data_IF_752462900302
#
_entry.id   IF_752462900302
#
_cell.length_a   1.000
_cell.length_b   1.000
_cell.length_c   1.000
_cell.angle_alpha   90.00
_cell.angle_beta   90.00
_cell.angle_gamma   90.00
#
_symmetry.space_group_name_H-M   'P 1'
#
loop_
_entity.id
_entity.type
_entity.pdbx_description
1 polymer ?
#
# COMPACT_ATOMS: atom_id res chain seq x y z
N UNK A 1 39.23 6.63 -8.52
CA UNK A 1 38.69 7.47 -9.61
C UNK A 1 37.24 8.02 -9.18
N UNK A 2 37.53 9.36 -9.26
CA UNK A 2 36.62 10.14 -9.54
C UNK A 2 35.30 9.80 -10.19
N UNK A 3 33.93 9.30 -9.72
CA UNK A 3 32.80 8.91 -11.07
C UNK A 3 32.95 10.28 -11.46
N UNK A 4 32.64 9.75 -12.97
CA UNK A 4 32.53 10.78 -14.24
C UNK A 4 30.68 11.45 -13.73
N UNK A 5 31.17 12.85 -13.60
CA UNK A 5 29.61 13.28 -13.41
C UNK A 5 28.68 13.30 -14.56
N UNK A 6 27.20 12.56 -14.46
CA UNK A 6 26.36 12.18 -15.83
C UNK A 6 25.72 13.84 -15.80
N UNK A 7 24.97 13.93 -16.50
CA UNK A 7 23.63 14.70 -16.94
C UNK A 7 22.88 13.63 -17.33
N UNK A 8 21.42 14.13 -16.47
CA UNK A 8 20.25 13.39 -16.95
C UNK A 8 19.11 14.31 -16.95
N UNK A 9 18.80 14.11 -18.57
CA UNK A 9 17.92 14.61 -19.30
C UNK A 9 16.66 13.75 -18.55
N UNK A 10 15.65 14.90 -18.11
CA UNK A 10 14.40 14.06 -17.71
C UNK A 10 13.49 14.21 -18.77
N UNK A 11 12.18 13.23 -18.76
CA UNK A 11 10.94 12.74 -19.74
C UNK A 11 9.79 13.37 -18.24
N UNK A 12 8.66 13.57 -19.12
CA UNK A 12 7.61 13.79 -18.08
C UNK A 12 6.88 12.59 -17.44
N UNK A 13 7.26 11.72 -17.84
CA UNK A 13 6.84 10.26 -17.65
C UNK A 13 7.17 9.77 -16.44
N UNK A 14 8.70 10.19 -16.37
CA UNK A 14 9.49 9.96 -15.17
C UNK A 14 8.86 10.83 -13.62
N UNK A 15 8.68 11.86 -13.78
CA UNK A 15 7.74 12.64 -12.90
C UNK A 15 6.69 12.32 -12.57
N UNK A 16 5.52 12.16 -13.61
CA UNK A 16 4.17 11.82 -13.19
C UNK A 16 4.08 10.12 -12.56
N UNK A 17 5.35 9.37 -12.93
CA UNK A 17 5.56 8.27 -11.64
C UNK A 17 5.78 8.31 -10.74
N UNK A 18 6.58 9.65 -10.24
CA UNK A 18 7.75 10.15 -8.89
C UNK A 18 7.58 11.11 -9.04
N UNK A 19 7.34 12.19 -8.13
CA UNK A 19 7.16 13.90 -8.12
C UNK A 19 8.70 14.20 -7.12
N UNK A 20 9.09 13.08 -6.51
CA UNK A 20 10.42 13.19 -5.77
C UNK A 20 11.52 12.81 -6.44
N UNK A 21 11.84 12.63 -7.84
CA UNK A 21 12.39 11.74 -8.77
C UNK A 21 13.86 12.79 -8.74
N UNK A 22 13.98 14.29 -8.81
CA UNK A 22 14.89 15.02 -8.50
C UNK A 22 15.81 14.88 -7.48
N UNK A 23 15.59 14.35 -6.27
CA UNK A 23 16.30 13.71 -4.92
C UNK A 23 17.12 12.13 -5.09
N UNK A 24 16.61 11.74 -6.47
CA UNK A 24 17.26 10.41 -6.59
C UNK A 24 18.56 10.32 -7.21
N UNK A 25 19.25 11.15 -8.01
CA UNK A 25 20.49 11.13 -8.95
C UNK A 25 21.78 11.60 -8.00
N UNK A 26 21.57 11.69 -6.79
CA UNK A 26 22.72 11.69 -5.57
C UNK A 26 23.38 13.08 -6.47
N UNK A 27 24.76 12.60 -6.91
CA UNK A 27 26.06 13.91 -6.98
C UNK A 27 25.61 14.16 -8.32
N UNK A 28 24.69 13.66 -9.28
CA UNK A 28 24.62 14.13 -11.06
C UNK A 28 23.88 15.20 -11.11
N UNK A 29 23.75 15.65 -12.19
CA UNK A 29 23.44 16.74 -12.89
C UNK A 29 21.73 16.49 -13.37
N UNK A 30 20.49 17.60 -13.00
CA UNK A 30 19.49 17.52 -13.67
C UNK A 30 18.94 18.25 -14.56
N UNK A 31 18.77 17.85 -15.57
CA UNK A 31 18.02 18.90 -16.71
C UNK A 31 16.59 18.36 -16.93
N UNK A 32 15.45 19.76 -16.91
CA UNK A 32 14.72 19.40 -17.04
C UNK A 32 13.86 20.48 -18.58
N UNK A 33 13.53 19.56 -19.43
CA UNK A 33 13.03 20.50 -21.39
C UNK A 33 12.04 21.02 -20.10
N UNK A 34 11.60 22.47 -21.07
CA UNK A 34 10.35 23.33 -20.93
C UNK A 34 9.31 22.90 -21.23
N UNK A 35 9.38 21.71 -22.17
CA UNK A 35 8.30 21.08 -23.01
C UNK A 35 7.99 19.97 -21.56
N UNK A 36 8.69 19.47 -20.86
CA UNK A 36 8.38 18.87 -19.71
C UNK A 36 7.09 19.77 -18.69
N UNK A 37 7.60 21.07 -18.35
CA UNK A 37 6.48 21.83 -17.41
C UNK A 37 5.16 21.94 -18.42
N UNK A 38 5.14 22.72 -19.38
CA UNK A 38 4.07 22.72 -20.10
C UNK A 38 3.05 21.24 -20.18
N UNK A 39 3.82 20.71 -20.40
CA UNK A 39 2.90 18.76 -20.15
C UNK A 39 2.49 18.62 -18.79
N UNK A 40 3.22 18.53 -17.87
CA UNK A 40 2.76 18.69 -16.70
C UNK A 40 1.53 19.20 -15.92
N UNK A 41 1.41 20.73 -17.14
CA UNK A 41 0.57 21.72 -16.48
C UNK A 41 -1.13 21.40 -16.97
N UNK A 42 -1.08 20.43 -18.39
CA UNK A 42 -1.74 19.64 -18.84
C UNK A 42 -2.53 18.70 -17.23
N UNK A 43 -1.68 17.78 -16.76
CA UNK A 43 -1.80 17.23 -15.93
C UNK A 43 -2.37 17.37 -14.35
N UNK A 44 -1.99 18.50 -14.25
CA UNK A 44 -2.70 19.25 -12.78
C UNK A 44 -4.23 18.96 -12.56
N UNK A 45 -4.67 19.18 -13.57
CA UNK A 45 -6.47 18.79 -13.35
C UNK A 45 -6.49 17.76 -13.24
N UNK A 46 -7.37 17.02 -12.25
CA UNK A 46 -7.67 15.91 -11.89
C UNK A 46 -7.36 15.05 -10.78
N UNK A 47 -7.97 13.57 -10.45
CA UNK A 47 -7.65 13.31 -8.74
C UNK A 47 -6.62 12.16 -8.86
N UNK A 48 -6.14 11.53 -9.98
CA UNK A 48 -5.17 10.51 -10.18
C UNK A 48 -4.00 10.82 -9.49
N UNK A 49 -3.35 9.89 -9.65
CA UNK A 49 -1.71 9.61 -8.71
C UNK A 49 -0.98 10.81 -9.52
N UNK A 50 -1.05 10.76 -11.34
CA UNK A 50 -0.33 11.73 -11.72
C UNK A 50 -0.54 13.01 -11.72
N UNK A 51 -1.69 13.54 -11.23
CA UNK A 51 -1.90 14.90 -11.33
C UNK A 51 -1.21 14.92 -10.08
N UNK A 52 -1.53 14.14 -8.53
CA UNK A 52 -1.10 14.44 -7.39
C UNK A 52 0.82 14.67 -7.83
N UNK A 53 1.42 13.85 -8.74
CA UNK A 53 2.70 14.29 -8.92
C UNK A 53 3.22 14.67 -9.28
N UNK A 54 2.37 15.84 -11.03
CA UNK A 54 2.35 16.63 -11.10
C UNK A 54 2.28 18.04 -10.44
N UNK A 55 1.33 18.00 -9.70
CA UNK A 55 0.87 19.60 -8.66
C UNK A 55 2.34 19.10 -7.67
N UNK A 56 2.52 18.03 -7.14
CA UNK A 56 3.54 18.09 -6.07
C UNK A 56 5.03 18.62 -6.59
N UNK A 57 4.81 17.96 -8.07
CA UNK A 57 6.51 18.18 -8.59
C UNK A 57 6.85 20.00 -8.98
N UNK A 58 5.25 20.29 -9.69
CA UNK A 58 5.56 21.83 -9.74
C UNK A 58 5.70 22.48 -8.35
N UNK A 59 5.05 22.52 -7.14
CA UNK A 59 5.24 23.11 -6.26
C UNK A 59 6.40 23.12 -5.45
N UNK A 60 6.97 21.50 -5.69
CA UNK A 60 8.74 21.57 -5.53
C UNK A 60 9.48 22.66 -5.73
N UNK A 61 9.42 22.34 -7.63
CA UNK A 61 9.94 23.54 -8.25
C UNK A 61 9.87 24.84 -7.81
N UNK A 62 8.56 25.35 -7.77
CA UNK A 62 8.20 26.24 -6.95
C UNK A 62 8.63 27.00 -5.88
N UNK A 63 9.16 26.01 -5.20
CA UNK A 63 9.57 26.32 -4.13
C UNK A 63 11.75 26.40 -3.83
N UNK A 64 12.36 26.00 -4.98
CA UNK A 64 13.26 25.59 -5.17
C UNK A 64 13.85 27.07 -6.33
N UNK A 65 12.35 28.14 -6.82
CA UNK A 65 12.72 29.13 -7.10
C UNK A 65 13.34 30.51 -6.96
N UNK A 66 14.85 30.18 -6.87
CA UNK A 66 15.52 31.84 -7.20
C UNK A 66 15.59 31.92 -8.72
N UNK A 67 16.19 32.89 -9.18
CA UNK A 67 16.36 33.15 -10.47
C UNK A 67 17.84 32.52 -11.47
N UNK A 68 18.17 32.07 -10.73
CA UNK A 68 19.63 30.51 -10.71
C UNK A 68 19.05 29.39 -11.99
N UNK A 69 17.69 28.95 -11.51
CA UNK A 69 17.17 27.75 -12.44
C UNK A 69 17.31 28.05 -13.75
N UNK A 70 17.13 29.05 -14.01
CA UNK A 70 17.69 29.19 -16.24
C UNK A 70 18.96 29.79 -16.13
N UNK A 71 19.69 30.24 -14.95
CA UNK A 71 20.63 30.62 -15.50
C UNK A 71 22.23 30.07 -14.63
N UNK A 72 22.35 28.86 -15.03
CA UNK A 72 23.54 28.05 -14.19
C UNK A 72 23.50 26.84 -13.40
N UNK A 73 21.58 26.64 -13.18
CA UNK A 73 21.16 25.77 -12.28
C UNK A 73 21.54 26.00 -10.92
N UNK A 74 20.62 25.01 -10.17
CA UNK A 74 20.85 25.56 -8.75
C UNK A 74 20.89 23.60 -8.12
N UNK A 75 21.96 23.81 -6.93
CA UNK A 75 22.41 22.85 -6.23
C UNK A 75 20.54 22.44 -5.06
N UNK A 76 20.57 21.09 -5.17
CA UNK A 76 19.29 20.19 -4.43
C UNK A 76 19.69 19.86 -2.90
N UNK A 77 21.45 19.87 -2.16
CA UNK A 77 21.07 19.46 -1.94
C UNK A 77 22.68 19.42 -1.36
N UNK A 78 23.45 19.37 -0.04
CA UNK A 78 24.98 19.68 0.34
C UNK A 78 25.56 18.43 -0.83
N UNK A 79 25.35 17.03 -1.08
CA UNK A 79 26.31 16.04 -1.73
C UNK A 79 25.21 15.98 -2.67
N UNK A 80 24.39 16.64 -3.03
CA UNK A 80 23.37 17.03 -4.40
C UNK A 80 23.82 17.35 -5.86
N UNK A 81 23.94 16.92 -7.09
CA UNK A 81 23.92 17.82 -8.38
C UNK A 81 22.46 18.71 -8.50
N UNK A 82 23.09 19.57 -9.58
CA UNK A 82 22.38 21.14 -10.34
C UNK A 82 20.98 20.66 -10.65
N UNK A 83 19.90 21.20 -10.58
CA UNK A 83 18.95 21.32 -11.46
C UNK A 83 18.70 22.30 -12.36
N UNK A 84 18.66 21.85 -13.85
CA UNK A 84 18.16 23.50 -14.54
C UNK A 84 17.51 22.92 -15.72
N UNK A 85 16.50 23.87 -15.77
CA UNK A 85 15.19 24.10 -16.65
C UNK A 85 15.91 24.61 -18.07
N UNK A 86 16.33 24.07 -19.08
CA UNK A 86 16.41 24.07 -20.44
C UNK A 86 15.16 24.66 -21.74
N UNK A 87 15.36 25.54 -21.88
CA UNK A 87 14.70 26.23 -22.80
C UNK A 87 14.59 25.17 -24.49
N UNK A 88 13.33 25.53 -25.26
CA UNK A 88 13.17 25.06 -26.91
C UNK A 88 14.50 25.57 -27.41
N UNK A 89 15.21 24.65 -28.56
CA UNK A 89 15.89 25.02 -29.50
C UNK A 89 15.50 24.57 -31.14
N UNK A 90 15.85 24.92 -31.85
CA UNK A 90 15.34 24.38 -33.12
C UNK A 90 15.89 22.77 -33.22
N UNK A 91 15.15 21.91 -33.73
CA UNK A 91 15.49 20.92 -34.20
C UNK A 91 16.66 20.69 -34.97
N UNK A 92 17.38 19.95 -34.35
CA UNK A 92 18.18 19.21 -35.01
C UNK A 92 18.70 19.00 -36.26
N UNK A 93 18.92 18.84 -37.42
CA UNK A 93 18.84 18.07 -38.82
C UNK A 93 18.91 16.86 -38.66
N UNK A 94 19.99 16.02 -37.87
CA UNK A 94 20.08 14.51 -37.74
C UNK A 94 18.67 13.98 -37.22
N UNK A 95 17.76 14.87 -36.68
CA UNK A 95 16.16 13.93 -35.70
C UNK A 95 15.63 15.02 -36.72
N UNK A 96 15.87 15.60 -37.27
CA UNK A 96 14.78 15.84 -38.51
C UNK A 96 14.63 14.90 -39.37
N UNK A 97 15.72 14.94 -39.77
CA UNK A 97 15.93 13.44 -41.14
C UNK A 97 15.07 12.07 -40.84
N UNK A 98 15.50 11.99 -39.56
CA UNK A 98 15.53 10.70 -38.79
C UNK A 98 14.05 10.50 -38.09
N UNK A 99 13.52 11.23 -38.22
CA UNK A 99 12.10 11.15 -37.29
C UNK A 99 11.26 12.65 -37.94
N UNK A 100 10.81 12.12 -39.42
CA UNK A 100 10.23 12.93 -40.19
C UNK A 100 8.77 13.19 -39.46
N UNK A 101 8.25 14.26 -39.38
CA UNK A 101 6.72 14.77 -39.08
C UNK A 101 6.25 14.77 -37.93
N UNK A 102 5.36 15.84 -37.86
CA UNK A 102 4.81 16.44 -36.16
C UNK A 102 5.70 16.76 -35.50
N UNK A 103 5.96 18.01 -35.23
CA UNK A 103 5.90 18.27 -33.76
C UNK A 103 5.37 17.80 -32.35
N UNK A 104 5.87 16.83 -31.50
CA UNK A 104 5.63 16.25 -31.00
C UNK A 104 6.20 16.64 -29.08
N UNK A 105 5.76 16.58 -28.12
CA UNK A 105 6.43 16.96 -27.14
C UNK A 105 8.07 15.74 -26.88
N UNK A 106 7.42 14.72 -26.96
CA UNK A 106 8.68 13.52 -27.01
C UNK A 106 9.86 14.19 -27.86
N UNK A 107 9.58 14.45 -29.00
CA UNK A 107 10.73 14.85 -29.63
C UNK A 107 11.32 15.86 -29.21
N UNK A 108 10.40 16.77 -28.84
CA UNK A 108 11.26 18.42 -28.32
C UNK A 108 12.38 17.94 -26.92
N UNK A 109 11.47 16.81 -26.31
CA UNK A 109 12.61 16.58 -25.18
C UNK A 109 13.69 15.48 -25.39
N UNK A 110 13.45 15.25 -26.48
CA UNK A 110 14.48 14.07 -26.65
C UNK A 110 15.69 14.99 -27.97
N UNK A 111 15.10 16.21 -28.76
CA UNK A 111 16.16 17.14 -28.95
C UNK A 111 17.08 17.84 -28.32
N UNK A 112 16.70 18.67 -26.88
CA UNK A 112 17.20 19.38 -25.95
C UNK A 112 18.13 18.14 -25.25
N UNK A 113 17.95 17.11 -25.69
CA UNK A 113 19.03 16.03 -24.63
C UNK A 113 19.73 15.76 -25.79
N UNK A 114 19.62 15.62 -27.34
CA UNK A 114 20.60 15.27 -28.46
C UNK A 114 21.50 16.36 -28.65
N UNK A 115 21.05 17.62 -28.88
CA UNK A 115 21.58 18.92 -29.00
C UNK A 115 22.66 19.01 -27.85
N UNK A 116 22.53 18.73 -26.52
CA UNK A 116 23.57 18.76 -25.33
C UNK A 116 24.48 18.23 -25.56
N UNK A 117 24.02 16.40 -25.85
CA UNK A 117 25.17 15.81 -26.22
C UNK A 117 26.25 16.20 -26.72
N UNK A 118 25.94 16.87 -28.26
CA UNK A 118 26.47 17.01 -29.37
C UNK A 118 27.48 18.48 -29.56
N UNK A 119 26.94 19.56 -28.19
CA UNK A 119 27.33 20.62 -28.30
C UNK A 119 28.69 20.14 -26.83
N UNK A 120 28.48 19.33 -26.14
CA UNK A 120 29.61 19.29 -24.99
C UNK A 120 30.00 17.55 -24.88
N UNK A 121 31.36 17.30 -25.71
CA UNK A 121 31.09 16.00 -25.55
C UNK A 121 32.25 15.40 -24.76
N UNK A 122 32.72 16.55 -23.74
CA UNK A 122 33.27 15.76 -22.22
C UNK A 122 32.05 15.63 -21.19
N UNK A 123 30.90 15.90 -21.54
CA UNK A 123 29.86 15.21 -20.29
C UNK A 123 29.04 14.35 -21.04
N UNK A 124 28.55 12.96 -19.89
CA UNK A 124 28.16 12.15 -20.20
C UNK A 124 26.57 12.85 -20.18
N UNK A 125 25.87 12.66 -21.41
CA UNK A 125 23.94 13.09 -21.42
C UNK A 125 23.39 11.80 -21.27
N UNK A 126 22.71 11.38 -20.41
CA UNK A 126 21.57 10.33 -20.52
C UNK A 126 20.13 11.10 -20.20
N UNK A 127 19.03 10.15 -21.45
CA UNK A 127 17.83 10.59 -21.46
C UNK A 127 17.16 9.39 -20.67
N UNK A 128 16.34 10.09 -19.21
CA UNK A 128 15.86 8.99 -18.48
C UNK A 128 14.60 9.24 -18.94
N UNK A 129 13.83 8.31 -18.96
CA UNK A 129 12.34 8.18 -19.13
C UNK A 129 11.98 6.68 -18.90
N UNK A 130 10.48 6.88 -18.61
CA UNK A 130 9.84 5.20 -18.43
C UNK A 130 9.12 5.06 -19.96
N UNK A 131 8.98 5.25 -20.42
CA UNK A 131 8.45 5.38 -22.32
C UNK A 131 9.54 4.44 -22.91
N UNK A 132 9.30 2.64 -22.98
CA UNK A 132 10.15 2.10 -23.92
C UNK A 132 10.26 3.00 -25.49
N UNK A 133 9.65 3.61 -25.75
CA UNK A 133 9.51 4.30 -27.32
C UNK A 133 10.57 5.19 -27.46
N UNK A 134 10.56 6.17 -26.58
CA UNK A 134 11.23 7.71 -26.10
C UNK A 134 13.07 6.92 -26.11
N UNK A 135 13.01 5.91 -25.50
CA UNK A 135 14.34 5.27 -25.03
C UNK A 135 14.84 4.59 -26.47
N UNK A 136 14.11 3.70 -26.99
CA UNK A 136 14.74 3.18 -28.26
C UNK A 136 14.73 4.34 -29.20
N UNK A 137 13.94 5.52 -29.64
CA UNK A 137 14.30 7.16 -30.41
C UNK A 137 15.51 7.06 -29.97
N UNK A 138 15.98 7.49 -28.96
CA UNK A 138 17.40 8.38 -28.07
C UNK A 138 18.83 7.07 -28.46
N UNK A 139 18.49 5.87 -28.16
CA UNK A 139 19.36 4.86 -28.64
C UNK A 139 19.88 4.65 -29.93
N UNK A 140 18.39 5.08 -30.86
CA UNK A 140 19.32 5.06 -32.30
C UNK A 140 19.56 6.13 -33.29
N UNK A 141 19.57 7.59 -32.34
CA UNK A 141 20.76 8.02 -32.56
C UNK A 141 21.84 8.51 -32.01
N UNK A 142 22.77 7.29 -31.43
CA UNK A 142 23.42 7.59 -30.56
C UNK A 142 23.62 7.93 -29.14
N UNK A 143 21.91 8.35 -28.61
CA UNK A 143 22.23 9.45 -27.50
C UNK A 143 21.94 8.06 -26.39
N UNK A 144 22.47 8.12 -25.36
CA UNK A 144 22.32 7.23 -24.01
C UNK A 144 20.92 7.33 -23.36
N UNK A 145 20.12 6.20 -22.91
CA UNK A 145 19.02 6.37 -22.78
C UNK A 145 19.14 5.47 -21.43
N UNK A 146 18.00 5.26 -20.66
CA UNK A 146 17.82 4.50 -18.96
C UNK A 146 16.34 4.74 -18.85
N UNK A 147 16.02 3.66 -17.92
CA UNK A 147 14.90 3.61 -17.78
C UNK A 147 14.62 4.19 -16.39
N UNK A 148 13.98 4.74 -15.89
CA UNK A 148 13.97 5.37 -14.53
C UNK A 148 13.26 3.94 -13.37
N UNK A 149 14.27 3.47 -12.63
CA UNK A 149 14.07 2.66 -11.21
C UNK A 149 14.35 3.34 -10.15
N UNK A 150 13.43 3.44 -9.31
CA UNK A 150 13.87 3.84 -8.00
C UNK A 150 14.06 2.90 -7.42
N UNK A 151 14.98 2.62 -5.81
CA UNK A 151 14.62 1.51 -5.15
C UNK A 151 13.04 1.16 -4.44
N UNK A 152 12.62 2.66 -4.71
CA UNK A 152 11.05 2.45 -4.20
C UNK A 152 10.08 1.31 -4.68
N UNK A 153 10.46 1.01 -5.62
CA UNK A 153 9.37 0.37 -6.88
C UNK A 153 10.27 -0.92 -6.79
N UNK A 154 11.52 -1.01 -7.17
CA UNK A 154 12.18 -2.89 -7.04
C UNK A 154 11.56 -3.99 -5.83
N UNK A 155 10.58 -3.48 -4.72
CA UNK A 155 10.05 -4.25 -3.62
C UNK A 155 8.69 -4.35 -3.59
N UNK A 156 7.68 -3.62 -4.20
CA UNK A 156 6.27 -4.29 -4.44
C UNK A 156 5.71 -5.65 -4.82
N UNK A 157 6.98 -6.06 -5.38
CA UNK A 157 6.29 -7.06 -5.59
C UNK A 157 7.03 -8.75 -5.19
N UNK A 158 7.82 -8.07 -3.75
CA UNK A 158 7.39 -9.16 -2.69
C UNK A 158 6.67 -8.22 -1.49
N UNK A 159 5.58 -7.69 -1.57
CA UNK A 159 5.27 -7.12 -0.18
C UNK A 159 4.93 -8.26 0.61
N UNK A 160 5.25 -7.83 2.06
CA UNK A 160 5.62 -8.15 3.39
C UNK A 160 4.27 -9.16 3.70
N UNK A 161 4.38 -10.48 3.65
CA UNK A 161 2.70 -11.17 3.80
C UNK A 161 3.05 -11.65 5.29
N UNK A 162 3.53 -10.25 6.51
CA UNK A 162 3.12 -10.38 8.01
C UNK A 162 3.17 -11.54 8.48
N UNK A 163 3.72 -13.06 7.58
CA UNK A 163 4.14 -13.93 8.62
C UNK A 163 5.68 -15.13 7.70
N UNK A 164 6.17 -15.84 8.51
CA UNK A 164 7.30 -16.63 8.05
C UNK A 164 7.08 -17.76 8.28
N UNK A 165 7.75 -19.10 7.36
CA UNK A 165 8.44 -20.28 8.05
C UNK A 165 9.32 -20.52 8.94
N UNK A 166 10.16 -20.59 9.63
CA UNK A 166 11.58 -21.44 9.61
C UNK A 166 11.66 -22.44 10.00
N UNK A 167 12.56 -23.10 9.54
CA UNK A 167 12.67 -24.93 9.48
C UNK A 167 13.91 -24.78 10.41
N UNK A 168 14.14 -26.06 11.01
CA UNK A 168 15.02 -26.75 11.62
C UNK A 168 15.44 -25.47 12.90
N UNK A 169 14.52 -25.26 13.60
CA UNK A 169 14.61 -24.62 14.97
C UNK A 169 15.12 -25.27 16.01
N UNK A 170 16.12 -24.96 17.12
CA UNK A 170 16.20 -25.57 18.25
C UNK A 170 15.54 -26.44 18.89
N UNK A 171 15.02 -27.83 19.15
CA UNK A 171 14.59 -28.39 19.49
C UNK A 171 14.30 -28.23 20.85
N UNK A 172 14.91 -27.72 21.77
CA UNK A 172 14.94 -27.39 23.48
C UNK A 172 14.17 -25.98 22.89
N UNK A 173 14.38 -24.78 22.17
CA UNK A 173 13.52 -24.14 22.45
C UNK A 173 12.24 -24.08 21.66
N UNK A 174 12.14 -24.95 20.81
CA UNK A 174 10.72 -25.16 20.84
C UNK A 174 10.12 -26.00 21.59
N UNK A 175 10.65 -26.69 22.65
CA UNK A 175 10.06 -27.54 23.36
C UNK A 175 9.94 -26.54 24.79
N UNK A 176 10.38 -25.43 24.78
CA UNK A 176 10.31 -24.16 25.78
C UNK A 176 9.00 -23.73 25.82
N UNK A 177 8.74 -23.44 24.31
CA UNK A 177 7.94 -23.04 23.50
C UNK A 177 6.14 -23.37 24.47
N UNK A 178 6.25 -24.57 24.31
CA UNK A 178 5.01 -26.04 25.04
C UNK A 178 5.55 -25.63 26.61
N UNK A 179 5.94 -24.83 27.02
CA UNK A 179 6.15 -25.35 29.16
C UNK A 179 5.94 -23.94 29.14
N UNK A 180 6.12 -23.99 30.10
CA UNK A 180 5.98 -22.20 31.13
C UNK A 180 5.14 -21.33 30.39
N UNK A 181 4.93 -20.05 30.17
CA UNK A 181 3.90 -18.85 29.63
C UNK A 181 3.92 -19.23 28.18
N UNK A 182 4.97 -19.81 27.19
CA UNK A 182 5.07 -19.62 25.73
C UNK A 182 6.00 -19.02 25.54
N UNK A 183 6.75 -17.86 26.34
CA UNK A 183 7.64 -16.49 25.44
C UNK A 183 9.08 -17.37 25.86
N UNK A 184 9.49 -16.93 24.95
CA UNK A 184 11.33 -17.87 24.66
C UNK A 184 11.84 -16.73 24.04
N UNK A 185 13.54 -16.59 24.63
CA UNK A 185 14.07 -15.46 23.49
C UNK A 185 14.45 -16.09 22.33
N UNK A 186 14.54 -14.77 21.50
CA UNK A 186 15.04 -14.88 19.91
C UNK A 186 16.09 -15.91 19.80
N UNK A 187 17.25 -15.77 20.92
CA UNK A 187 18.26 -16.34 20.27
C UNK A 187 18.36 -17.97 20.56
N UNK A 188 17.45 -18.30 21.56
CA UNK A 188 17.36 -19.95 21.66
C UNK A 188 16.38 -20.51 20.55
N UNK A 189 15.72 -19.91 19.51
CA UNK A 189 15.14 -20.40 18.25
C UNK A 189 15.35 -19.83 17.13
N UNK A 190 16.59 -19.10 16.88
CA UNK A 190 17.24 -18.55 15.55
C UNK A 190 18.46 -17.69 15.33
N UNK A 191 18.71 -18.02 14.69
CA UNK A 191 20.52 -16.83 14.80
C UNK A 191 20.06 -15.47 15.02
N UNK A 192 20.63 -14.64 15.62
CA UNK A 192 21.01 -13.37 16.32
C UNK A 192 20.53 -12.35 15.45
N UNK A 193 21.11 -12.81 14.03
CA UNK A 193 20.87 -11.57 12.59
C UNK A 193 19.91 -11.89 11.63
N UNK A 194 18.73 -13.14 12.13
CA UNK A 194 17.74 -13.35 11.72
C UNK A 194 16.70 -12.08 11.11
N UNK A 195 16.38 -11.46 10.56
CA UNK A 195 15.62 -10.25 10.30
C UNK A 195 14.18 -10.05 10.18
N UNK A 196 13.93 -9.89 11.67
CA UNK A 196 12.81 -10.21 11.85
C UNK A 196 12.13 -8.37 12.12
N UNK A 197 10.73 -8.34 12.12
CA UNK A 197 9.96 -7.14 12.45
C UNK A 197 9.12 -7.19 13.17
N UNK A 198 8.66 -6.25 14.58
CA UNK A 198 8.27 -6.02 15.49
C UNK A 198 6.77 -6.66 14.84
N UNK A 199 6.06 -7.36 15.56
CA UNK A 199 4.61 -8.34 15.46
C UNK A 199 4.47 -9.08 14.16
N UNK A 200 6.01 -9.62 13.75
CA UNK A 200 6.29 -10.67 12.52
C UNK A 200 5.64 -11.99 13.18
N UNK A 201 4.60 -12.66 12.45
CA UNK A 201 4.40 -13.81 12.59
C UNK A 201 5.13 -14.72 12.44
N UNK A 202 5.23 -16.13 12.82
CA UNK A 202 6.21 -16.78 12.84
C UNK A 202 5.73 -18.79 12.99
N UNK A 203 5.66 -20.02 11.82
CA UNK A 203 5.89 -20.81 12.11
C UNK A 203 6.79 -21.59 12.37
N UNK A 204 7.68 -21.66 13.55
CA UNK A 204 7.92 -22.30 14.22
C UNK A 204 8.49 -24.26 13.83
N UNK A 205 9.54 -24.49 13.15
CA UNK A 205 9.37 -26.13 13.00
C UNK A 205 10.81 -26.91 13.33
N UNK A 206 10.54 -27.91 14.01
CA UNK A 206 11.70 -29.00 14.08
C UNK A 206 11.59 -30.28 13.61
N UNK A 207 11.17 -31.11 12.75
CA UNK A 207 10.70 -32.40 11.99
C UNK A 207 9.56 -31.86 11.78
N UNK A 208 8.96 -32.97 12.71
CA UNK A 208 7.34 -32.95 13.18
C UNK A 208 6.57 -31.96 13.79
N UNK A 209 7.57 -31.20 14.81
CA UNK A 209 6.91 -30.82 15.95
C UNK A 209 6.81 -29.35 15.51
N UNK A 210 5.87 -28.08 15.70
CA UNK A 210 5.71 -26.89 14.79
C UNK A 210 5.16 -26.52 15.52
N UNK A 211 5.38 -24.56 15.85
CA UNK A 211 4.36 -23.86 16.80
C UNK A 211 4.06 -22.60 16.09
N UNK A 212 3.12 -22.18 16.15
CA UNK A 212 2.36 -20.72 15.76
C UNK A 212 2.94 -20.04 17.11
N UNK A 213 4.08 -18.90 16.32
CA UNK A 213 4.30 -17.54 17.04
C UNK A 213 3.92 -16.59 16.69
N UNK A 214 4.10 -15.09 17.40
CA UNK A 214 4.92 -13.82 17.29
C UNK A 214 5.92 -13.02 17.78
N UNK A 215 7.01 -12.50 16.63
CA UNK A 215 7.82 -12.04 17.56
C UNK A 215 7.58 -10.41 18.29
N UNK A 216 8.63 -9.98 19.62
CA UNK A 216 7.87 -9.09 20.10
C UNK A 216 9.45 -8.11 20.26
N UNK A 217 9.92 -7.65 19.33
CA UNK A 217 10.96 -6.46 19.15
C UNK A 217 11.48 -6.01 20.55
N UNK A 218 10.55 -5.12 21.39
CA UNK A 218 10.72 -4.57 22.91
C UNK A 218 11.28 -5.46 23.88
N UNK A 219 10.99 -6.88 23.67
CA UNK A 219 11.42 -7.51 24.58
C UNK A 219 12.69 -8.97 24.13
N UNK A 220 12.33 -8.98 22.44
CA UNK A 220 13.32 -9.57 21.82
C UNK A 220 13.04 -11.22 22.35
N UNK A 221 11.84 -11.51 22.20
CA UNK A 221 11.08 -12.60 22.48
C UNK A 221 10.17 -12.93 21.67
N UNK A 222 9.69 -14.38 21.08
CA UNK A 222 8.99 -14.69 20.71
C UNK A 222 7.62 -15.70 21.45
N UNK A 223 6.93 -15.13 20.96
CA UNK A 223 5.64 -16.09 21.82
C UNK A 223 4.64 -16.82 21.50
N UNK A 224 4.43 -17.34 21.90
CA UNK A 224 3.39 -18.99 21.42
C UNK A 224 2.08 -17.85 21.26
N UNK A 225 1.58 -18.84 20.00
CA UNK A 225 -0.13 -18.51 19.68
C UNK A 225 -0.54 -19.48 19.94
N UNK A 226 -1.52 -19.60 21.00
CA UNK A 226 -2.78 -20.31 21.21
C UNK A 226 -3.87 -20.28 20.17
N UNK A 227 -4.42 -21.18 19.36
CA UNK A 227 -5.02 -21.17 18.52
C UNK A 227 -6.72 -21.10 19.54
N UNK A 228 -6.95 -19.55 19.44
CA UNK A 228 -8.46 -19.24 19.79
C UNK A 228 -9.44 -19.32 18.98
N UNK A 229 -11.20 -19.04 19.39
CA UNK A 229 -12.19 -18.89 18.86
C UNK A 229 -12.37 -17.38 18.80
N UNK A 230 -13.16 -16.69 18.25
CA UNK A 230 -13.80 -15.79 18.55
C UNK A 230 -15.36 -15.41 18.23
N UNK A 231 -16.25 -15.02 18.52
CA UNK A 231 -17.59 -14.88 18.79
C UNK A 231 -18.42 -16.08 17.98
N UNK A 232 -17.35 -17.85 18.24
CA UNK A 232 -17.83 -18.90 17.58
C UNK A 232 -17.56 -18.86 15.88
N UNK A 233 -16.59 -18.29 15.70
CA UNK A 233 -15.99 -18.77 14.55
C UNK A 233 -14.69 -19.32 14.68
N UNK A 234 -13.68 -20.34 14.72
CA UNK A 234 -12.55 -21.12 14.79
C UNK A 234 -11.70 -20.69 12.97
N UNK A 235 -10.49 -20.40 13.83
CA UNK A 235 -9.45 -20.32 12.70
C UNK A 235 -9.32 -21.81 12.30
N UNK A 236 -9.22 -21.82 11.02
CA UNK A 236 -8.93 -23.32 10.07
C UNK A 236 -7.63 -23.41 9.93
N UNK A 237 -6.64 -22.27 9.59
CA UNK A 237 -5.12 -22.32 9.43
C UNK A 237 -4.32 -21.62 10.02
N UNK A 238 -2.87 -21.41 9.98
CA UNK A 238 -1.89 -20.87 10.77
C UNK A 238 -2.27 -18.96 10.64
N UNK A 239 -2.65 -18.87 9.33
CA UNK A 239 -2.62 -17.70 8.93
C UNK A 239 -4.33 -16.71 9.64
N UNK A 240 -5.46 -17.65 9.50
CA UNK A 240 -6.33 -17.22 10.29
C UNK A 240 -6.11 -17.27 11.73
N UNK A 241 -5.29 -17.84 12.67
CA UNK A 241 -4.71 -18.11 14.10
C UNK A 241 -4.23 -16.65 13.85
N UNK A 242 -2.88 -16.57 13.12
CA UNK A 242 -2.32 -14.62 13.61
C UNK A 242 -3.24 -13.85 13.32
N UNK A 243 -4.33 -13.81 12.27
CA UNK A 243 -5.20 -12.79 12.23
C UNK A 243 -5.84 -12.65 13.28
N UNK A 244 -6.84 -13.85 14.18
CA UNK A 244 -7.10 -13.84 15.31
C UNK A 244 -6.54 -12.87 16.40
N UNK A 245 -5.45 -13.52 16.22
CA UNK A 245 -4.22 -13.24 17.37
C UNK A 245 -3.94 -11.47 17.17
N UNK A 246 -3.77 -10.75 16.34
CA UNK A 246 -3.72 -9.52 15.71
C UNK A 246 -4.51 -8.71 16.59
N UNK A 247 -5.88 -9.27 15.81
CA UNK A 247 -6.92 -8.34 16.04
C UNK A 247 -7.56 -8.37 17.67
N UNK A 248 -7.61 -9.69 18.31
CA UNK A 248 -8.22 -10.07 19.69
C UNK A 248 -6.90 -9.02 20.65
N UNK A 249 -5.43 -8.88 20.10
CA UNK A 249 -4.31 -8.00 20.94
C UNK A 249 -4.80 -6.38 21.08
N UNK A 250 -5.25 -6.09 22.02
CA UNK A 250 -5.44 -4.79 22.76
C UNK A 250 -4.24 -3.86 22.33
N UNK A 251 -2.82 -4.28 22.53
CA UNK A 251 -1.83 -3.41 22.48
C UNK A 251 -1.21 -3.00 20.71
N UNK A 252 -2.32 -4.00 19.91
CA UNK A 252 -1.70 -3.75 18.84
C UNK A 252 -2.97 -2.98 17.70
N UNK A 253 -3.09 -1.77 18.20
CA UNK A 253 -4.18 -0.48 17.67
C UNK A 253 -4.50 -0.73 16.45
N UNK A 254 -3.92 -1.03 15.46
CA UNK A 254 -4.00 -0.60 13.87
C UNK A 254 -3.42 -2.48 13.26
N UNK A 255 -4.37 -2.59 12.38
CA UNK A 255 -4.34 -4.01 12.19
C UNK A 255 -4.50 -3.95 10.29
N UNK A 256 -3.84 -4.79 9.42
CA UNK A 256 -4.43 -4.93 8.27
C UNK A 256 -4.03 -6.57 7.83
N UNK A 257 -5.65 -6.87 7.32
CA UNK A 257 -5.37 -8.23 6.87
C UNK A 257 -5.85 -7.91 5.30
N UNK A 258 -4.78 -8.99 4.60
CA UNK A 258 -4.64 -8.89 3.13
C UNK A 258 -5.01 -10.25 3.08
N UNK A 259 -5.40 -10.78 1.25
CA UNK A 259 -5.50 -11.92 0.63
C UNK A 259 -6.75 -11.88 0.23
N UNK A 260 -6.86 -13.12 -0.55
CA UNK A 260 -7.59 -13.35 -1.71
C UNK A 260 -8.67 -13.50 -1.15
N UNK A 261 -10.26 -13.07 -2.17
CA UNK A 261 -11.44 -13.22 -1.66
C UNK A 261 -12.14 -14.40 -1.07
N UNK A 262 -12.85 -14.96 0.06
CA UNK A 262 -13.28 -15.95 0.74
C UNK A 262 -12.16 -16.57 1.82
N UNK A 263 -11.10 -15.80 1.92
CA UNK A 263 -9.76 -16.26 3.13
C UNK A 263 -10.56 -16.07 4.92
N UNK A 264 -11.90 -15.29 4.24
CA UNK A 264 -12.34 -15.04 5.68
C UNK A 264 -11.68 -14.01 6.38
N UNK A 265 -11.05 -12.63 5.72
CA UNK A 265 -10.92 -11.54 6.64
C UNK A 265 -12.11 -10.23 7.10
N UNK A 266 -12.84 -10.37 6.31
CA UNK A 266 -13.75 -9.21 7.42
C UNK A 266 -14.56 -10.05 8.22
N UNK A 267 -15.37 -11.65 8.34
CA UNK A 267 -15.89 -12.25 8.89
C UNK A 267 -14.72 -11.90 9.72
N UNK A 268 -13.69 -12.42 10.09
CA UNK A 268 -12.89 -12.81 11.30
C UNK A 268 -12.45 -11.19 11.92
N UNK A 269 -12.24 -10.75 11.83
CA UNK A 269 -11.93 -8.65 11.93
C UNK A 269 -13.43 -8.73 12.63
N UNK A 270 -14.68 -8.95 12.02
CA UNK A 270 -15.73 -8.62 12.99
C UNK A 270 -16.39 -9.57 14.34
N UNK A 271 -15.94 -11.18 13.50
CA UNK A 271 -15.70 -11.96 15.19
C UNK A 271 -14.58 -11.36 16.22
N UNK A 272 -13.55 -10.79 15.81
CA UNK A 272 -12.50 -10.47 17.34
C UNK A 272 -13.37 -9.20 17.55
N UNK A 273 -14.04 -8.02 16.85
CA UNK A 273 -14.92 -6.73 17.53
C UNK A 273 -15.86 -7.35 18.07
N UNK A 274 -16.48 -8.15 17.66
CA UNK A 274 -17.57 -9.14 18.83
C UNK A 274 -17.32 -9.53 20.30
N UNK A 275 -15.82 -10.41 20.03
CA UNK A 275 -15.14 -10.61 20.98
C UNK A 275 -14.78 -9.98 22.28
N UNK A 276 -14.38 -8.66 21.58
CA UNK A 276 -13.65 -7.84 22.41
C UNK A 276 -14.66 -6.57 22.79
N UNK A 277 -15.73 -6.68 22.59
CA UNK A 277 -17.02 -5.47 22.20
C UNK A 277 -16.70 -5.00 23.73
N UNK A 278 -16.44 -5.28 24.71
CA UNK A 278 -16.03 -4.82 26.44
C UNK A 278 -15.45 -4.01 26.29
N UNK A 279 -14.26 -3.93 25.45
CA UNK A 279 -13.44 -2.76 25.66
C UNK A 279 -13.75 -1.43 24.84
N UNK A 280 -14.63 -1.82 23.87
CA UNK A 280 -14.69 -0.63 23.19
C UNK A 280 -16.23 0.07 23.14
N UNK A 281 -16.67 1.13 23.00
CA UNK A 281 -17.70 2.08 23.34
C UNK A 281 -18.90 1.35 22.03
N UNK A 282 -18.12 1.16 20.98
CA UNK A 282 -18.57 1.17 19.72
C UNK A 282 -18.34 0.26 18.29
N UNK A 283 -18.85 -0.86 17.98
CA UNK A 283 -17.92 -0.85 16.71
C UNK A 283 -18.63 -0.63 15.62
N UNK A 284 -17.62 -0.48 14.59
CA UNK A 284 -18.28 0.38 13.51
C UNK A 284 -17.61 -0.49 12.25
N UNK A 285 -18.41 -1.12 11.47
CA UNK A 285 -18.03 -1.89 9.70
C UNK A 285 -18.33 -0.99 8.95
N UNK A 286 -17.07 -0.44 8.39
CA UNK A 286 -17.32 0.15 7.18
C UNK A 286 -16.53 -0.40 6.22
N UNK A 287 -17.22 0.54 4.85
CA UNK A 287 -16.72 -0.08 3.44
C UNK A 287 -16.53 1.10 2.48
N UNK A 288 -15.90 1.34 1.91
CA UNK A 288 -15.90 2.39 0.66
C UNK A 288 -17.07 2.09 -0.16
N UNK A 289 -17.58 2.80 -1.14
CA UNK A 289 -18.84 3.04 -2.03
C UNK A 289 -18.01 3.52 -3.15
N UNK A 290 -17.44 2.18 -4.22
CA UNK A 290 -17.03 2.35 -5.37
C UNK A 290 -17.86 2.41 -6.33
N UNK A 291 -18.28 3.48 -7.04
CA UNK A 291 -19.22 3.30 -8.42
C UNK A 291 -18.80 2.27 -9.21
N UNK A 292 -19.64 1.39 -9.58
CA UNK A 292 -19.52 0.21 -10.50
C UNK A 292 -19.35 1.11 -12.06
N UNK A 293 -19.73 2.13 -12.23
CA UNK A 293 -20.17 2.96 -13.48
C UNK A 293 -19.74 4.21 -13.33
N UNK A 294 -19.74 4.64 -14.60
CA UNK A 294 -19.19 6.43 -14.59
C UNK A 294 -20.65 7.13 -14.22
N UNK A 295 -21.79 6.87 -13.71
CA UNK A 295 -22.72 7.52 -12.90
C UNK A 295 -22.70 7.42 -11.39
N UNK A 296 -22.74 8.50 -11.34
CA UNK A 296 -22.42 8.79 -9.50
C UNK A 296 -23.86 8.33 -8.80
N UNK A 297 -23.67 8.02 -7.85
CA UNK A 297 -24.78 7.17 -6.84
C UNK A 297 -26.13 7.87 -7.02
N UNK A 298 -25.55 9.33 -6.95
CA UNK A 298 -26.79 10.42 -7.27
C UNK A 298 -28.05 10.03 -8.29
N UNK A 299 -27.30 9.46 -9.25
CA UNK A 299 -27.99 8.87 -10.82
C UNK A 299 -29.38 7.50 -10.54
N UNK A 300 -28.79 6.92 -9.11
CA UNK A 300 -30.18 5.99 -9.10
C UNK A 300 -31.26 6.67 -8.39
N UNK A 301 -32.39 6.01 -9.20
CA UNK A 301 -33.53 6.27 -8.04
C UNK A 301 -33.80 5.54 -6.97
N UNK A 302 -34.53 6.20 -5.67
CA UNK A 302 -34.75 5.85 -4.17
C UNK A 302 -34.21 6.74 -3.20
N UNK A 303 -34.72 6.44 -1.96
CA UNK A 303 -33.85 7.08 -0.80
C UNK A 303 -32.71 6.91 -1.06
N UNK A 304 -31.42 7.94 0.10
CA UNK A 304 -30.09 7.31 0.37
C UNK A 304 -29.61 6.08 0.62
N UNK A 305 -30.95 5.55 1.17
CA UNK A 305 -30.69 3.69 2.34
C UNK A 305 -30.84 3.00 0.91
N UNK A 306 -31.48 3.25 0.10
CA UNK A 306 -32.09 2.18 -1.40
C UNK A 306 -30.55 2.21 -1.63
N UNK A 307 -30.00 3.11 -2.01
CA UNK A 307 -28.90 3.78 -2.80
C UNK A 307 -27.69 2.92 -2.24
N UNK A 308 -27.46 2.80 -0.60
CA UNK A 308 -26.73 2.48 -0.32
C UNK A 308 -26.17 0.92 0.12
N UNK A 309 -27.75 -0.15 0.41
CA UNK A 309 -27.87 -0.71 1.12
C UNK A 309 -27.03 -1.70 0.12
N UNK A 310 -27.36 -2.09 -1.82
CA UNK A 310 -26.55 -2.97 -1.97
C UNK A 310 -25.00 -3.06 -1.47
N UNK A 311 -24.23 -2.23 -1.58
CA UNK A 311 -22.79 -1.91 -1.11
C UNK A 311 -22.83 -2.70 -0.24
N UNK A 312 -23.64 -2.49 1.46
CA UNK A 312 -23.38 -2.86 2.55
C UNK A 312 -23.78 -3.97 2.59
N UNK A 313 -24.48 -4.84 1.50
CA UNK A 313 -25.32 -6.60 2.06
C UNK A 313 -24.16 -6.99 2.74
N UNK A 314 -23.00 -7.33 1.65
CA UNK A 314 -21.73 -8.69 2.23
C UNK A 314 -21.08 -8.09 3.77
N UNK A 315 -21.67 -7.03 4.16
CA UNK A 315 -20.89 -6.73 5.70
C UNK A 315 -22.38 -7.42 6.79
N UNK A 316 -23.61 -7.30 6.20
CA UNK A 316 -24.67 -7.96 6.74
C UNK A 316 -24.50 -9.38 6.63
N UNK A 317 -23.78 -10.15 5.45
CA UNK A 317 -23.80 -11.42 5.04
C UNK A 317 -22.88 -12.15 6.03
N UNK A 318 -21.90 -11.32 6.25
CA UNK A 318 -21.28 -12.19 7.15
C UNK A 318 -21.71 -11.87 9.11
N UNK A 319 -22.44 -10.47 8.99
CA UNK A 319 -23.17 -10.96 10.30
C UNK A 319 -23.92 -12.03 10.31
N UNK A 320 -25.05 -12.34 9.51
CA UNK A 320 -25.68 -13.51 9.20
C UNK A 320 -24.70 -15.08 9.60
N UNK A 321 -23.72 -15.09 9.17
CA UNK A 321 -22.46 -15.89 8.61
C UNK A 321 -22.56 -16.52 10.97
N UNK A 322 -21.84 -15.48 11.23
CA UNK A 322 -21.79 -15.08 12.88
C UNK A 322 -23.16 -15.41 13.80
N UNK A 323 -23.99 -14.91 12.77
CA UNK A 323 -25.46 -14.90 13.86
C UNK A 323 -26.09 -16.79 13.69
N UNK A 324 -25.76 -17.55 12.42
CA UNK A 324 -25.75 -18.92 12.25
C UNK A 324 -24.98 -19.70 13.36
N UNK A 325 -24.12 -18.68 13.75
CA UNK A 325 -23.26 -19.90 14.58
C UNK A 325 -23.84 -20.37 15.95
N UNK A 326 -25.14 -19.24 16.27
CA UNK A 326 -26.09 -19.53 17.61
C UNK A 326 -27.50 -20.04 17.48
N UNK A 327 -27.98 -21.10 17.93
CA UNK A 327 -29.19 -21.08 17.93
C UNK A 327 -30.38 -19.75 18.12
N UNK A 328 -31.70 -19.50 18.11
CA UNK A 328 -32.42 -18.46 17.73
C UNK A 328 -32.88 -18.14 19.09
N UNK A 329 -32.66 -18.91 20.32
CA UNK A 329 -33.29 -18.96 21.27
C UNK A 329 -31.92 -18.53 21.97
N UNK A 330 -30.75 -18.74 21.92
CA UNK A 330 -29.66 -18.33 22.54
C UNK A 330 -29.28 -16.63 22.66
N UNK A 331 -28.55 -16.81 24.04
CA UNK A 331 -28.70 -15.44 24.46
C UNK A 331 -28.03 -14.59 23.49
N UNK A 332 -26.62 -15.43 22.81
CA UNK A 332 -25.82 -14.53 22.00
C UNK A 332 -26.11 -14.16 20.66
N UNK A 333 -27.46 -14.92 19.86
CA UNK A 333 -28.70 -14.22 19.06
C UNK A 333 -29.17 -13.02 19.47
N UNK A 334 -29.49 -13.16 20.37
CA UNK A 334 -30.32 -11.82 21.07
C UNK A 334 -29.43 -10.90 21.30
N UNK A 335 -28.05 -11.05 21.89
CA UNK A 335 -27.30 -9.98 22.12
C UNK A 335 -26.89 -9.30 20.87
N UNK A 336 -26.61 -9.85 19.61
CA UNK A 336 -26.19 -9.30 18.34
C UNK A 336 -27.56 -8.52 18.05
N UNK A 337 -28.50 -8.84 17.89
CA UNK A 337 -29.62 -8.21 17.26
C UNK A 337 -30.19 -6.78 18.25
N UNK A 338 -29.78 -7.03 19.57
CA UNK A 338 -29.90 -5.30 20.56
C UNK A 338 -28.30 -4.65 20.19
N UNK A 339 -27.85 -5.37 19.74
CA UNK A 339 -26.63 -4.46 19.41
C UNK A 339 -26.69 -3.63 17.75
N UNK A 340 -27.25 -4.11 17.51
CA UNK A 340 -27.56 -3.65 16.06
C UNK A 340 -28.81 -2.10 16.83
N UNK A 341 -29.55 -2.54 17.21
CA UNK A 341 -30.79 -1.83 17.20
C UNK A 341 -30.33 -0.95 18.83
N UNK A 342 -29.46 -1.19 19.51
CA UNK A 342 -28.82 0.31 20.24
C UNK A 342 -27.42 0.90 19.97
N UNK A 343 -27.22 0.52 18.62
CA UNK A 343 -26.43 1.29 17.77
C UNK A 343 -25.03 0.71 18.26
N UNK A 344 -24.42 -0.18 19.39
CA UNK A 344 -23.08 -1.01 19.45
C UNK A 344 -22.47 -1.07 18.38
N UNK A 345 -23.15 -1.59 17.62
CA UNK A 345 -22.79 -1.94 16.24
C UNK A 345 -23.03 -1.34 14.98
N UNK A 346 -22.47 -0.35 14.26
CA UNK A 346 -23.16 -0.01 13.17
C UNK A 346 -22.58 -0.32 12.20
N UNK A 347 -23.32 -0.54 10.70
CA UNK A 347 -22.55 -0.73 9.69
C UNK A 347 -23.24 0.09 8.71
N UNK A 348 -21.75 0.89 8.68
CA UNK A 348 -22.11 2.56 7.34
C UNK A 348 -21.01 2.45 6.48
N UNK A 349 -21.53 3.77 5.67
CA UNK A 349 -20.44 3.60 4.31
C UNK A 349 -19.30 4.76 4.90
N UNK A 350 -18.09 4.68 4.87
CA UNK A 350 -16.58 5.11 4.83
C UNK A 350 -17.02 6.43 5.08
N UNK A 351 -17.85 7.18 4.11
CA UNK A 351 -17.80 8.95 4.02
C UNK A 351 -18.44 9.62 5.30
N UNK A 352 -19.18 8.47 5.99
CA UNK A 352 -19.62 8.79 7.15
C UNK A 352 -18.73 9.23 8.36
N UNK A 353 -17.73 8.58 8.48
CA UNK A 353 -16.92 9.01 9.57
C UNK A 353 -16.35 10.37 9.39
N UNK A 354 -16.35 10.78 8.46
CA UNK A 354 -15.74 12.26 7.94
C UNK A 354 -16.00 13.67 9.14
N UNK A 355 -14.97 13.90 10.00
CA UNK A 355 -15.18 15.09 10.61
C UNK A 355 -15.71 13.86 11.86
N UNK A 356 -15.89 12.90 12.13
CA UNK A 356 -15.84 12.44 13.57
C UNK A 356 -14.80 12.23 14.48
N UNK A 357 -14.47 12.24 15.83
CA UNK A 357 -13.40 11.38 16.66
C UNK A 357 -13.74 10.14 16.84
N UNK A 358 -12.91 9.66 16.79
CA UNK A 358 -13.02 8.16 16.76
C UNK A 358 -12.48 7.74 18.39
N UNK A 359 -13.09 7.58 19.71
CA UNK A 359 -12.19 7.37 20.75
C UNK A 359 -13.06 5.87 21.09
N UNK A 360 -12.46 5.41 21.62
CA UNK A 360 -12.88 4.22 21.98
C UNK A 360 -13.43 3.11 21.32
N UNK A 361 -13.48 2.82 19.87
CA UNK A 361 -13.75 2.16 18.93
C UNK A 361 -13.31 1.44 18.30
N UNK A 362 -14.11 0.07 18.07
CA UNK A 362 -13.18 -1.00 17.03
C UNK A 362 -13.95 -0.99 15.62
N UNK A 363 -13.11 0.15 14.81
CA UNK A 363 -13.42 -0.06 13.56
C UNK A 363 -12.75 -0.70 12.63
N UNK A 364 -13.70 -1.22 12.02
CA UNK A 364 -13.10 -1.78 10.58
C UNK A 364 -13.72 -1.17 9.04
N UNK A 365 -12.61 -1.21 8.42
CA UNK A 365 -13.10 -0.61 7.26
C UNK A 365 -12.29 -1.92 6.19
N UNK A 366 -13.39 -2.42 5.12
CA UNK A 366 -13.60 -3.14 4.57
C UNK A 366 -13.45 -2.76 3.33
N UNK A 367 -12.77 -3.74 2.17
CA UNK A 367 -12.52 -3.22 0.87
C UNK A 367 -11.26 -1.80 0.22
N UNK A 368 -10.37 -2.13 1.64
CA UNK A 368 -9.52 -0.92 1.71
C UNK A 368 -8.14 -0.98 1.00
N UNK A 369 -8.07 -1.64 -0.33
CA UNK A 369 -7.68 -1.67 -1.50
C UNK A 369 -8.37 -0.45 -2.58
N UNK A 370 -9.21 -0.52 -2.07
CA UNK A 370 -10.02 0.99 -2.72
C UNK A 370 -10.01 2.37 -2.27
N UNK A 371 -9.22 2.61 -1.44
CA UNK A 371 -8.65 4.11 -0.93
C UNK A 371 -7.80 4.14 -1.30
N UNK A 372 -7.42 5.53 -1.29
CA UNK A 372 -5.91 6.05 -1.55
C UNK A 372 -5.16 6.25 -0.42
N UNK A 373 -3.79 6.69 -0.91
CA UNK A 373 -2.86 6.75 0.82
C UNK A 373 -3.27 7.69 2.09
N UNK A 374 -3.57 8.57 0.81
CA UNK A 374 -4.34 10.05 1.64
C UNK A 374 -5.40 9.89 2.63
N UNK A 375 -6.46 9.03 2.29
CA UNK A 375 -7.48 8.26 2.44
C UNK A 375 -7.33 7.51 3.92
N UNK A 376 -6.10 6.48 3.49
CA UNK A 376 -5.66 5.63 4.60
C UNK A 376 -5.37 6.50 6.33
N UNK A 377 -4.48 7.63 5.35
CA UNK A 377 -4.04 8.27 6.34
C UNK A 377 -4.70 9.14 6.83
N UNK A 378 -6.02 9.79 6.49
CA UNK A 378 -6.95 10.64 7.05
C UNK A 378 -7.57 9.64 8.08
N UNK A 379 -8.00 8.58 7.83
CA UNK A 379 -8.62 7.26 8.69
C UNK A 379 -7.41 7.40 10.08
N UNK A 380 -6.40 7.28 9.71
CA UNK A 380 -5.64 6.37 10.88
C UNK A 380 -5.26 7.60 11.55
N UNK A 381 -5.03 8.88 11.31
CA UNK A 381 -4.52 10.14 12.35
C UNK A 381 -6.02 10.57 13.14
N UNK A 382 -7.19 9.86 12.77
CA UNK A 382 -8.38 10.27 13.78
C UNK A 382 -8.16 9.00 14.68
N UNK A 383 -7.51 8.38 14.94
CA UNK A 383 -7.82 7.22 16.10
C UNK A 383 -7.51 7.95 16.99
N UNK A 384 -8.16 8.19 18.11
CA UNK A 384 -7.98 8.75 19.47
C UNK A 384 -8.07 7.57 20.51
N UNK A 385 -7.82 7.51 21.30
CA UNK A 385 -7.51 6.94 22.67
C UNK A 385 -8.00 5.60 23.08
N UNK A 386 -7.59 4.34 22.79
CA UNK A 386 -8.33 2.71 22.85
C UNK A 386 -9.17 2.72 21.84
N UNK A 387 -8.97 3.14 20.63
CA UNK A 387 -9.40 3.02 19.41
C UNK A 387 -8.40 1.64 18.56
N UNK A 388 -8.96 0.88 18.04
CA UNK A 388 -8.29 -0.22 17.16
C UNK A 388 -8.91 -0.06 15.57
N UNK A 389 -8.36 0.06 14.70
CA UNK A 389 -8.19 0.24 13.51
C UNK A 389 -7.94 -1.06 12.42
N UNK A 390 -8.93 -1.36 11.73
CA UNK A 390 -8.36 -2.84 10.98
C UNK A 390 -8.94 -2.55 10.05
N UNK A 391 -7.88 -2.51 9.07
CA UNK A 391 -8.30 -2.34 7.45
C UNK A 391 -8.05 -3.93 6.65
N UNK A 392 -9.27 -4.67 5.70
CA UNK A 392 -9.25 -5.82 5.40
C UNK A 392 -9.37 -5.23 3.95
N UNK A 393 -8.74 -5.94 2.60
CA UNK A 393 -9.15 -6.02 1.50
C UNK A 393 -8.40 -7.13 0.68
N UNK A 394 -8.39 -6.84 -0.80
CA UNK A 394 -7.37 -7.72 -1.54
C UNK A 394 -6.51 -7.01 -2.64
N UNK A 395 -5.52 -6.92 -2.30
CA UNK A 395 -4.25 -5.99 -3.08
C UNK A 395 -4.53 -6.32 -4.59
N UNK A 396 -5.07 -7.70 -5.06
CA UNK A 396 -5.20 -7.98 -6.50
C UNK A 396 -6.59 -7.18 -7.35
N UNK A 397 -7.63 -7.33 -6.24
CA UNK A 397 -9.07 -7.24 -6.90
C UNK A 397 -9.26 -5.84 -6.61
N UNK A 398 -8.53 -4.62 -6.80
CA UNK A 398 -8.86 -2.89 -6.76
C UNK A 398 -10.27 -3.23 -8.13
N UNK A 399 -11.27 -2.36 -7.45
CA UNK A 399 -12.47 -1.83 -7.74
C UNK A 399 -12.33 -0.38 -8.79
N UNK A 400 -11.78 0.24 -8.08
CA UNK A 400 -11.22 1.63 -7.95
C UNK A 400 -10.85 2.02 -9.29
N UNK A 401 -11.26 2.58 -10.25
CA UNK A 401 -10.56 2.81 -12.26
C UNK A 401 -9.39 3.64 -12.07
N UNK A 402 -9.06 4.40 -10.88
CA UNK A 402 -7.89 5.22 -10.88
C UNK A 402 -6.51 4.78 -9.75
N UNK A 403 -6.69 3.28 -8.88
CA UNK A 403 -5.80 2.75 -8.18
C UNK A 403 -5.18 1.44 -8.94
N UNK A 404 -4.13 1.10 -8.54
CA UNK A 404 -3.47 -0.13 -8.56
C UNK A 404 -2.62 -0.82 -7.64
N UNK A 405 -2.29 -1.66 -7.44
CA UNK A 405 -1.32 -2.65 -6.59
C UNK A 405 -0.25 -1.90 -6.04
N UNK A 406 0.49 -0.76 -6.92
CA UNK A 406 1.31 -0.14 -5.91
C UNK A 406 1.06 1.10 -5.47
N UNK A 407 0.06 2.08 -5.91
CA UNK A 407 -0.51 2.96 -5.48
C UNK A 407 -1.71 3.12 -4.54
N UNK A 408 -2.33 2.00 -3.95
CA UNK A 408 -3.58 1.75 -3.32
C UNK A 408 -2.82 2.26 -1.95
N UNK A 409 -3.89 2.46 -0.89
CA UNK A 409 -3.65 3.14 0.35
C UNK A 409 -3.41 2.15 1.35
N UNK A 410 -3.85 0.48 1.22
CA UNK A 410 -3.73 -0.30 1.89
C UNK A 410 -2.13 -0.68 1.43
N UNK A 411 -2.09 -0.88 0.64
CA UNK A 411 -0.48 -1.41 -0.06
C UNK A 411 0.80 -0.32 0.68
N UNK A 412 0.32 0.91 0.87
CA UNK A 412 1.13 1.91 0.96
C UNK A 412 1.24 1.80 2.51
N UNK A 413 -0.25 1.38 3.72
CA UNK A 413 0.23 1.07 4.70
C UNK A 413 1.00 0.08 4.92
N UNK A 414 1.04 -0.90 4.14
CA UNK A 414 1.66 -2.08 4.73
C UNK A 414 3.18 -2.08 4.84
N UNK A 415 3.70 -1.60 3.54
CA UNK A 415 4.35 -1.06 3.30
C UNK A 415 5.55 -0.20 4.40
N UNK A 416 4.59 1.26 5.03
CA UNK A 416 5.23 1.97 5.66
C UNK A 416 5.51 1.94 7.37
N UNK A 417 4.38 1.15 7.12
CA UNK A 417 3.83 0.39 9.18
C UNK A 417 4.53 -0.60 9.22
N UNK A 418 5.43 -1.24 8.55
CA UNK A 418 5.73 -2.63 8.82
C UNK A 418 6.72 -2.69 9.76
N UNK A 419 7.03 -2.96 11.04
CA UNK A 419 7.58 -2.94 12.00
C UNK A 419 7.77 -1.98 13.26
N UNK A 420 6.49 -1.23 13.06
CA UNK A 420 6.08 -0.51 14.11
C UNK A 420 5.00 -0.96 15.22
N UNK A 421 5.70 -0.76 16.85
CA UNK A 421 4.59 -1.38 17.65
C UNK A 421 3.54 -1.47 17.85
N UNK A 422 2.99 -0.60 16.77
CA UNK A 422 1.30 -0.38 16.98
C UNK A 422 0.52 -0.87 15.78
N UNK A 423 1.74 -2.05 15.27
CA UNK A 423 0.79 -2.02 14.08
C UNK A 423 1.42 -3.89 13.58
N UNK A 424 0.28 -4.52 12.86
CA UNK A 424 0.37 -5.63 12.74
C UNK A 424 -0.12 -6.06 11.16
N UNK A 425 0.35 -6.97 10.38
CA UNK A 425 -0.25 -7.15 9.33
C UNK A 425 -0.14 -8.96 9.30
N UNK A 426 -1.17 -9.13 8.29
CA UNK A 426 -1.05 -10.64 8.32
C UNK A 426 -2.23 -10.63 6.84
N UNK A 427 -0.69 -11.33 5.50
CA UNK A 427 -1.36 -12.05 4.68
C UNK A 427 -2.66 -13.35 4.25
N UNK A 428 -3.78 -13.46 4.42
CA UNK A 428 -4.18 -14.94 4.20
C UNK A 428 -4.13 -15.33 2.59
N UNK A 429 -3.28 -16.27 2.25
CA UNK A 429 -3.06 -16.94 1.15
C UNK A 429 -3.89 -17.70 0.82
N UNK A 430 -4.32 -18.91 2.16
CA UNK A 430 -5.13 -19.61 1.42
C UNK A 430 -6.41 -19.51 1.69
N UNK A 431 -6.97 -19.78 0.74
CA UNK A 431 -8.61 -19.79 0.71
C UNK A 431 -9.66 -20.59 1.43
N UNK A 432 -10.32 -20.83 2.00
CA UNK A 432 -11.35 -22.17 2.67
C UNK A 432 -12.32 -22.26 1.45
N UNK A 433 -12.25 -22.15 0.47
CA UNK A 433 -13.26 -22.17 -0.59
C UNK A 433 -13.71 -23.62 -0.67
N UNK A 434 -14.85 -23.88 -1.31
CA UNK A 434 -14.96 -24.92 -2.37
C UNK A 434 -14.36 -25.33 -2.95
N UNK A 435 -14.42 -26.27 -3.35
CA UNK A 435 -13.47 -27.29 -4.46
C UNK A 435 -13.68 -26.34 -5.91
N UNK A 436 -14.82 -26.27 -6.31
CA UNK A 436 -15.18 -25.39 -7.22
C UNK A 436 -14.48 -23.80 -7.58
N UNK A 437 -14.58 -23.28 -6.51
CA UNK A 437 -14.31 -22.20 -6.58
C UNK A 437 -12.64 -21.68 -6.22
N UNK A 438 -12.01 -22.77 -5.89
CA UNK A 438 -10.28 -23.17 -6.30
C UNK A 438 -10.06 -23.46 -7.42
N UNK A 439 -10.54 -24.36 -8.12
CA UNK A 439 -10.30 -24.63 -9.77
C UNK A 439 -10.44 -23.74 -10.62
N UNK A 440 -11.89 -22.72 -10.36
CA UNK A 440 -11.88 -21.77 -11.04
C UNK A 440 -10.99 -20.72 -10.90
N UNK A 441 -10.53 -20.35 -9.60
CA UNK A 441 -9.72 -19.58 -9.41
C UNK A 441 -7.84 -19.45 -10.32
N UNK A 442 -8.06 -21.38 -10.54
CA UNK A 442 -6.95 -21.82 -11.12
C UNK A 442 -6.97 -21.43 -12.23
N UNK A 443 -8.04 -21.97 -12.89
CA UNK A 443 -8.40 -21.68 -14.07
C UNK A 443 -8.43 -20.63 -14.71
N UNK A 444 -9.38 -19.45 -14.73
CA UNK A 444 -10.02 -18.43 -15.28
C UNK A 444 -9.15 -17.58 -14.87
#
# INVERSE_FOLDING_TARGET
MTAESKIFVLDTNVILHDSSCIYNFQEHDIVIPITVLEELDNFKKGQQIINFHARQFVRSLDSLSSDKLFNGGMRIGPDSGRIAIRLEQRMHPDLKDTFPGQDKPDHRILNIAYCMAKADTEKSYVLVSKDVNLRMKAKSVGLMAEDYTTDHVRDLEKMYGGCREIEDVPAQGLDDMYRGDGIVAKANLMADDTPLVNNEYIILKNGKKSALAVYKKNTDTVERIHKSSAYGIIPRNAEQSFALNALLDPMTPLVSLTGKAGTGKTLLALAAALEVRKHYHQILLTRPIVPLSNKDIGYLPGDINSKISPYMQPLYDNLGVIKGQFSENSDMYSRLKRMLEDEKLMIEPLAYIRGRSLVKKYMIVDEAQNLTPLEVKTIVTRAGEGTKIVFTGDIEQIDHPYLDRNSNGLSSLVYKMQGQKLYAHVDLKKGERSELADLASDLL
#
